data_IF_765475971075
#
_entry.id   IF_765475971075
#
_cell.length_a   1.000
_cell.length_b   1.000
_cell.length_c   1.000
_cell.angle_alpha   90.00
_cell.angle_beta   90.00
_cell.angle_gamma   90.00
#
_symmetry.space_group_name_H-M   'P 1'
#
loop_
_entity.id
_entity.type
_entity.pdbx_description
1 polymer ?
#
# COMPACT_ATOMS: atom_id res chain seq x y z
N UNK A 1 4.83 21.92 -12.89
CA UNK A 1 6.35 21.57 -13.45
C UNK A 1 6.51 22.33 -14.07
N UNK A 2 7.74 22.18 -13.43
CA UNK A 2 9.25 22.74 -14.25
C UNK A 2 9.06 22.82 -15.61
N UNK A 3 9.03 21.80 -16.58
CA UNK A 3 8.71 21.83 -17.70
C UNK A 3 7.25 20.44 -17.86
N UNK A 4 6.56 20.91 -18.78
CA UNK A 4 6.03 19.59 -19.33
C UNK A 4 6.78 18.65 -20.09
N UNK A 5 6.62 17.12 -20.31
CA UNK A 5 7.89 16.17 -21.45
C UNK A 5 7.61 16.62 -22.54
N UNK A 6 8.14 16.81 -23.63
CA UNK A 6 7.66 16.70 -24.83
C UNK A 6 7.37 15.45 -25.48
N UNK A 7 7.73 14.63 -24.68
CA UNK A 7 7.12 13.00 -25.39
C UNK A 7 7.50 12.25 -24.12
N UNK A 8 6.22 11.24 -24.17
CA UNK A 8 6.27 10.21 -23.86
C UNK A 8 6.00 9.11 -24.54
N UNK A 9 6.95 7.85 -24.00
CA UNK A 9 7.08 6.60 -24.43
C UNK A 9 6.28 5.89 -23.81
N UNK A 10 5.46 4.67 -24.78
CA UNK A 10 4.60 3.79 -23.74
C UNK A 10 4.60 2.78 -24.10
N UNK A 11 4.18 1.78 -23.62
CA UNK A 11 3.85 0.30 -23.36
C UNK A 11 2.50 -0.09 -23.03
N UNK A 12 1.79 -1.31 -23.75
CA UNK A 12 0.56 -1.74 -22.94
C UNK A 12 -0.57 -0.92 -23.68
N UNK A 13 -1.27 -0.66 -22.35
CA UNK A 13 -2.69 -0.02 -22.54
C UNK A 13 -2.61 1.56 -22.81
N UNK A 14 -2.30 2.17 -23.19
CA UNK A 14 -2.38 3.49 -23.28
C UNK A 14 -4.01 4.42 -22.98
N UNK A 15 -4.98 3.31 -22.83
CA UNK A 15 -6.03 4.11 -22.45
C UNK A 15 -6.40 4.16 -21.27
N UNK A 16 -5.71 3.57 -20.68
CA UNK A 16 -5.44 3.58 -19.18
C UNK A 16 -5.30 5.25 -18.52
N UNK A 17 -4.69 6.06 -19.37
CA UNK A 17 -4.01 7.50 -19.17
C UNK A 17 -5.45 8.33 -18.92
N UNK A 18 -6.78 7.69 -19.47
CA UNK A 18 -8.15 8.20 -19.84
C UNK A 18 -8.69 7.95 -18.79
N UNK A 19 -8.41 7.40 -17.49
CA UNK A 19 -9.05 6.58 -16.21
C UNK A 19 -9.20 7.69 -15.29
N UNK A 20 -9.94 7.96 -14.36
CA UNK A 20 -9.53 8.21 -12.96
C UNK A 20 -8.25 7.37 -12.17
N UNK A 21 -7.07 8.64 -11.93
CA UNK A 21 -5.85 7.62 -11.92
C UNK A 21 -5.50 8.02 -10.04
N UNK A 22 -5.24 7.28 -9.23
CA UNK A 22 -4.27 7.91 -7.96
C UNK A 22 -3.01 7.17 -7.89
N UNK A 23 -2.33 7.95 -7.32
CA UNK A 23 -0.97 7.56 -7.60
C UNK A 23 -0.79 7.05 -5.64
N UNK A 24 -0.39 5.91 -6.06
CA UNK A 24 0.11 5.23 -4.60
C UNK A 24 2.05 4.80 -4.24
N UNK A 25 2.51 5.37 -3.12
CA UNK A 25 3.75 5.52 -3.33
C UNK A 25 3.97 5.22 -2.05
N UNK A 26 5.40 5.33 -1.47
CA UNK A 26 5.43 4.83 -0.27
C UNK A 26 7.26 3.69 -0.32
N UNK A 27 7.71 3.82 0.84
CA UNK A 27 8.46 3.08 1.53
C UNK A 27 9.37 1.98 0.56
N UNK A 28 10.26 1.43 -0.04
CA UNK A 28 10.95 0.98 -0.40
C UNK A 28 10.66 -0.59 0.66
N UNK A 29 11.32 -0.40 1.79
CA UNK A 29 11.48 -1.20 3.21
C UNK A 29 10.28 -1.52 3.71
N UNK A 30 8.96 -1.59 2.97
CA UNK A 30 7.97 -1.20 3.90
C UNK A 30 8.04 -2.51 4.82
N UNK A 31 6.60 -1.70 5.98
CA UNK A 31 6.54 -2.59 7.10
C UNK A 31 5.47 -4.01 6.31
N UNK A 32 5.42 -5.01 7.22
CA UNK A 32 4.07 -5.50 7.11
C UNK A 32 2.67 -4.57 7.03
N UNK A 33 2.67 -4.03 8.06
CA UNK A 33 1.74 -3.08 7.83
C UNK A 33 1.32 -2.28 6.23
N UNK A 34 2.34 -1.73 5.90
CA UNK A 34 2.81 -0.71 4.92
C UNK A 34 2.52 -1.53 3.80
N UNK A 35 2.96 -3.07 3.71
CA UNK A 35 2.78 -4.40 2.84
C UNK A 35 0.55 -4.22 2.87
N UNK A 36 0.21 -4.55 3.85
CA UNK A 36 -1.27 -4.82 4.04
C UNK A 36 -1.99 -3.03 3.38
N UNK A 37 -1.60 -2.30 3.75
CA UNK A 37 -2.32 -0.90 3.66
C UNK A 37 -2.17 -1.27 1.70
N UNK A 38 -0.99 -1.15 1.55
CA UNK A 38 -0.62 -0.47 0.14
C UNK A 38 -1.29 -1.74 -0.98
N UNK A 39 -1.63 -3.47 -0.52
CA UNK A 39 -2.78 -4.22 -0.99
C UNK A 39 -3.89 -3.93 -0.50
N UNK A 40 -4.42 -3.75 0.12
CA UNK A 40 -6.27 -2.96 0.48
C UNK A 40 -6.22 -2.05 -0.10
N UNK A 41 -5.52 -0.73 -0.19
CA UNK A 41 -6.07 0.64 -0.72
C UNK A 41 -6.00 0.39 -2.28
N UNK A 42 -5.02 -0.38 -2.70
CA UNK A 42 -4.58 -0.56 -4.27
C UNK A 42 -6.02 -1.23 -4.38
N UNK A 43 -5.96 -2.87 -3.98
CA UNK A 43 -7.29 -3.70 -5.01
C UNK A 43 -8.73 -2.59 -4.78
N UNK A 44 -8.77 -2.36 -3.31
CA UNK A 44 -10.06 -1.53 -3.28
C UNK A 44 -10.28 -0.41 -4.46
N UNK A 45 -9.24 0.52 -4.44
CA UNK A 45 -9.68 1.61 -5.63
C UNK A 45 -9.54 0.98 -7.17
N UNK A 46 -8.59 -0.31 -7.20
CA UNK A 46 -8.84 -0.66 -8.71
C UNK A 46 -10.34 -1.42 -8.93
N UNK A 47 -11.05 -2.10 -7.96
CA UNK A 47 -12.19 -2.48 -7.89
C UNK A 47 -13.37 -1.60 -8.47
N UNK A 48 -12.98 -0.12 -8.26
CA UNK A 48 -13.83 0.28 -8.05
C UNK A 48 -13.48 1.44 -9.63
N UNK A 49 -12.83 0.73 -10.39
CA UNK A 49 -12.30 1.66 -11.83
C UNK A 49 -11.37 2.40 -11.71
N UNK A 50 -10.86 2.42 -10.43
CA UNK A 50 -9.58 3.94 -10.42
C UNK A 50 -8.57 2.95 -10.69
N UNK A 51 -7.46 3.53 -11.73
CA UNK A 51 -6.18 3.79 -12.81
C UNK A 51 -5.00 3.45 -11.60
N UNK A 52 -4.36 2.48 -10.98
CA UNK A 52 -3.53 2.81 -10.22
C UNK A 52 -2.27 3.05 -10.69
N UNK A 53 -1.15 4.42 -10.76
CA UNK A 53 0.21 5.17 -11.33
C UNK A 53 0.93 5.12 -9.91
N UNK A 54 2.31 3.95 -10.42
CA UNK A 54 3.57 4.09 -9.36
C UNK A 54 4.39 4.19 -10.02
N UNK A 55 5.77 3.93 -9.32
CA UNK A 55 7.15 3.95 -10.24
C UNK A 55 7.74 2.81 -10.05
N UNK A 56 7.13 1.65 -9.54
CA UNK A 56 7.95 0.53 -10.56
C UNK A 56 9.03 0.28 -9.37
N UNK A 57 9.16 0.78 -8.13
CA UNK A 57 10.25 0.39 -7.32
C UNK A 57 9.89 -0.52 -6.36
N UNK A 58 10.51 -1.24 -5.61
CA UNK A 58 10.30 -2.79 -4.53
C UNK A 58 9.74 -1.55 -3.57
N UNK A 59 8.92 -2.58 -2.89
CA UNK A 59 8.28 -2.46 -1.60
C UNK A 59 6.62 -1.72 -1.99
N UNK A 60 6.56 -1.08 -1.58
CA UNK A 60 4.44 -0.05 -1.71
C UNK A 60 4.64 0.17 -3.39
N UNK A 61 5.11 0.40 -4.04
CA UNK A 61 4.80 0.45 -5.90
C UNK A 61 5.19 -0.42 -6.30
N UNK A 62 5.59 -1.94 -5.99
CA UNK A 62 5.68 -3.10 -6.54
C UNK A 62 3.99 -3.67 -6.17
N UNK A 63 3.75 -3.81 -4.81
CA UNK A 63 2.58 -4.39 -3.72
C UNK A 63 1.48 -3.65 -4.39
N UNK A 64 1.83 -2.55 -5.00
CA UNK A 64 0.72 -1.33 -5.54
C UNK A 64 0.11 -1.71 -7.02
N UNK A 65 0.98 -2.12 -7.81
CA UNK A 65 0.82 -2.46 -9.21
C UNK A 65 0.59 -4.00 -8.91
N UNK A 66 0.70 -5.29 -8.14
CA UNK A 66 0.81 -6.76 -8.62
C UNK A 66 -1.15 -6.69 -7.76
N UNK A 67 -1.81 -5.92 -6.76
CA UNK A 67 -3.03 -5.84 -6.36
C UNK A 67 -3.81 -5.01 -6.97
N UNK A 68 -3.05 -4.14 -8.08
CA UNK A 68 -4.39 -3.83 -8.99
C UNK A 68 -4.76 -4.44 -10.39
N UNK A 69 -3.58 -4.86 -10.83
CA UNK A 69 -3.47 -5.69 -12.21
C UNK A 69 -4.61 -6.43 -12.57
N UNK A 70 -5.14 -7.51 -11.33
CA UNK A 70 -5.69 -8.32 -11.83
C UNK A 70 -7.60 -7.67 -11.24
N UNK A 71 -8.06 -6.66 -11.40
CA UNK A 71 -8.69 -5.22 -10.94
C UNK A 71 -9.34 -4.35 -12.70
N UNK A 72 -10.07 -3.98 -12.32
CA UNK A 72 -10.64 -3.33 -13.59
C UNK A 72 -10.36 -2.04 -13.90
N UNK A 73 -9.62 -1.21 -12.85
CA UNK A 73 -8.76 -0.09 -12.83
C UNK A 73 -7.32 -0.37 -13.47
N UNK A 74 -6.91 -1.51 -13.41
CA UNK A 74 -5.73 -2.00 -13.54
C UNK A 74 -4.33 -1.42 -13.10
N UNK A 75 -3.14 -0.78 -14.01
CA UNK A 75 -2.10 -0.31 -13.16
C UNK A 75 -1.36 0.33 -14.48
N UNK A 76 -0.72 1.57 -13.90
CA UNK A 76 0.50 2.50 -14.99
C UNK A 76 1.53 2.39 -14.21
N UNK A 77 2.73 1.83 -14.81
CA UNK A 77 4.21 1.81 -14.45
C UNK A 77 4.87 3.04 -14.86
N UNK A 78 5.29 3.91 -14.29
CA UNK A 78 6.08 5.18 -14.56
C UNK A 78 7.77 4.93 -14.53
N UNK A 79 8.73 4.58 -15.35
CA UNK A 79 10.24 4.46 -15.75
C UNK A 79 11.11 5.64 -15.40
N UNK A 80 12.05 5.63 -14.48
CA UNK A 80 13.31 6.81 -14.69
C UNK A 80 13.95 6.69 -15.72
N UNK A 81 14.10 5.34 -16.81
CA UNK A 81 15.03 5.07 -17.99
C UNK A 81 14.20 4.66 -18.74
N UNK A 82 14.83 4.03 -19.88
CA UNK A 82 14.38 3.50 -20.70
C UNK A 82 13.43 2.38 -20.81
N UNK A 83 12.83 1.35 -21.57
CA UNK A 83 12.01 0.30 -21.58
C UNK A 83 12.87 -0.88 -21.75
N UNK A 84 14.32 -0.78 -22.16
CA UNK A 84 15.59 -1.81 -22.24
C UNK A 84 16.01 -1.98 -20.97
N UNK A 85 16.12 -0.95 -19.93
CA UNK A 85 16.95 -0.69 -19.07
C UNK A 85 16.06 -0.58 -17.79
N UNK A 86 15.33 -1.74 -17.29
CA UNK A 86 14.40 -2.34 -16.09
C UNK A 86 14.99 -1.70 -14.78
N UNK A 87 14.67 -1.11 -13.69
CA UNK A 87 15.05 -0.43 -12.71
C UNK A 87 13.67 -0.47 -11.85
N UNK A 88 14.08 -1.20 -10.34
CA UNK A 88 14.90 -2.49 -10.09
C UNK A 88 15.18 -3.42 -11.21
N UNK A 89 16.16 -4.36 -11.10
CA UNK A 89 16.08 -5.32 -12.11
C UNK A 89 14.96 -6.47 -11.39
N UNK A 90 15.01 -6.52 -10.26
CA UNK A 90 14.41 -7.82 -9.41
C UNK A 90 12.53 -7.21 -10.27
N UNK A 91 12.73 -6.19 -10.55
CA UNK A 91 11.32 -5.82 -10.56
C UNK A 91 10.82 -5.69 -12.11
N UNK A 92 11.79 -6.63 -13.50
CA UNK A 92 11.54 -7.58 -14.52
C UNK A 92 10.43 -7.84 -14.72
N UNK A 93 10.41 -8.91 -14.35
CA UNK A 93 9.05 -9.67 -13.83
C UNK A 93 7.90 -8.87 -14.21
N UNK A 94 7.62 -8.06 -13.35
CA UNK A 94 6.79 -7.09 -12.61
C UNK A 94 6.03 -6.43 -14.00
N UNK A 95 7.22 -5.84 -14.35
CA UNK A 95 6.81 -5.29 -15.96
C UNK A 95 6.42 -6.05 -16.75
N UNK A 96 6.80 -6.75 -16.92
CA UNK A 96 6.38 -7.94 -18.14
C UNK A 96 4.61 -8.17 -17.31
N UNK A 97 4.70 -8.41 -16.17
CA UNK A 97 3.28 -8.82 -16.00
C UNK A 97 2.15 -7.74 -16.06
N UNK A 98 2.96 -6.09 -15.44
CA UNK A 98 1.48 -5.35 -16.11
C UNK A 98 1.27 -5.57 -17.47
N UNK A 99 2.22 -5.78 -19.04
CA UNK A 99 2.15 -5.78 -19.92
C UNK A 99 0.82 -6.84 -19.92
N UNK A 100 1.09 -7.91 -20.23
CA UNK A 100 0.34 -9.56 -19.72
C UNK A 100 -0.54 -9.31 -19.34
N UNK A 101 -1.48 -8.44 -18.05
CA UNK A 101 -2.74 -8.19 -17.60
C UNK A 101 -3.13 -6.92 -17.91
N UNK A 102 -2.64 -6.14 -19.97
CA UNK A 102 -3.38 -5.10 -19.97
C UNK A 102 -3.43 -4.18 -18.58
N UNK A 103 -2.34 -3.83 -18.55
CA UNK A 103 -1.78 -2.09 -17.71
C UNK A 103 -1.05 -1.78 -19.13
N UNK A 104 -0.19 -0.80 -18.27
CA UNK A 104 0.29 0.45 -19.11
C UNK A 104 2.18 0.85 -18.52
N UNK A 105 2.83 1.16 -19.21
CA UNK A 105 4.12 1.57 -18.68
C UNK A 105 4.83 2.74 -19.61
N UNK A 106 4.88 3.65 -18.90
CA UNK A 106 5.23 5.01 -19.35
C UNK A 106 6.77 5.47 -19.10
N UNK A 107 7.31 6.24 -20.15
CA UNK A 107 8.60 6.83 -19.70
C UNK A 107 8.83 7.76 -20.46
N UNK A 108 9.36 9.15 -19.64
CA UNK A 108 9.89 10.50 -20.56
C UNK A 108 11.33 9.79 -21.12
N UNK A 109 11.70 8.96 -21.59
CA UNK A 109 12.98 8.39 -21.84
C UNK A 109 13.01 7.49 -22.97
N UNK A 110 13.96 7.74 -24.05
CA UNK A 110 13.80 6.75 -24.87
C UNK A 110 14.09 5.15 -24.76
N UNK A 111 13.53 4.56 -25.43
CA UNK A 111 14.08 2.80 -24.65
C UNK A 111 15.32 2.35 -24.47
N UNK A 112 16.58 3.02 -24.96
CA UNK A 112 17.59 2.95 -24.94
C UNK A 112 18.24 3.37 -23.53
N UNK A 113 17.59 4.54 -23.24
CA UNK A 113 18.46 5.27 -22.10
C UNK A 113 18.77 4.60 -20.79
N UNK A 114 19.86 5.23 -20.35
CA UNK A 114 20.09 4.17 -19.00
C UNK A 114 19.62 4.71 -18.05
N UNK A 115 19.84 3.99 -16.78
CA UNK A 115 19.41 4.30 -15.54
C UNK A 115 20.26 5.29 -14.86
N UNK A 116 19.79 6.59 -14.97
CA UNK A 116 20.16 6.93 -13.66
C UNK A 116 19.06 7.98 -12.57
N UNK A 117 20.06 8.01 -11.32
CA UNK A 117 19.49 8.48 -10.49
C UNK A 117 18.69 10.16 -10.35
N UNK A 118 19.71 11.19 -11.32
CA UNK A 118 18.54 12.58 -11.47
C UNK A 118 17.37 12.41 -12.18
N UNK A 119 16.77 10.52 -12.77
CA UNK A 119 15.53 10.99 -13.29
C UNK A 119 15.03 10.34 -12.70
N UNK A 120 14.52 9.79 -11.11
CA UNK A 120 14.17 9.58 -10.48
C UNK A 120 13.26 10.60 -9.49
N UNK A 121 13.49 11.73 -9.70
CA UNK A 121 13.18 13.18 -9.35
C UNK A 121 11.87 13.26 -10.16
N UNK A 122 12.48 13.62 -11.49
CA UNK A 122 11.71 13.87 -12.88
C UNK A 122 11.01 12.71 -13.15
N UNK A 123 10.61 11.45 -12.61
CA UNK A 123 9.38 10.56 -12.99
C UNK A 123 8.56 11.09 -12.08
N UNK A 124 8.85 10.98 -10.56
CA UNK A 124 8.22 11.07 -9.11
C UNK A 124 7.06 12.74 -9.80
N UNK A 125 7.86 13.38 -10.43
CA UNK A 125 6.95 14.60 -11.32
C UNK A 125 5.69 14.33 -12.14
N UNK A 126 6.09 13.19 -13.15
CA UNK A 126 4.82 12.73 -14.17
C UNK A 126 3.96 11.71 -13.23
N UNK A 127 4.31 10.96 -12.67
CA UNK A 127 3.54 9.93 -11.62
C UNK A 127 2.48 11.19 -10.84
N UNK A 128 2.65 12.04 -9.99
CA UNK A 128 1.96 13.27 -9.44
C UNK A 128 1.24 14.23 -10.48
N UNK A 129 1.33 14.17 -11.39
CA UNK A 129 0.82 14.79 -12.83
C UNK A 129 0.01 14.01 -13.13
N UNK A 130 -0.21 13.20 -13.67
CA UNK A 130 -1.16 12.48 -13.89
C UNK A 130 -2.41 11.88 -13.26
N UNK A 131 -1.77 11.73 -11.72
CA UNK A 131 -2.60 11.46 -11.08
C UNK A 131 -4.07 12.34 -10.52
N UNK A 132 -5.02 12.16 -10.39
CA UNK A 132 -5.92 13.12 -9.44
C UNK A 132 -5.74 13.40 -8.00
N UNK A 133 -4.65 12.39 -7.38
CA UNK A 133 -3.94 12.69 -6.34
C UNK A 133 -2.66 11.43 -5.61
N UNK A 134 -2.37 11.93 -4.65
CA UNK A 134 -1.45 10.85 -4.21
C UNK A 134 -2.10 10.26 -3.09
N UNK A 135 -1.68 8.81 -2.71
CA UNK A 135 -1.54 8.72 -1.52
C UNK A 135 -0.24 7.69 -1.25
N UNK A 136 0.05 8.27 0.13
CA UNK A 136 1.31 7.46 0.84
C UNK A 136 0.84 6.65 1.53
N UNK A 137 1.42 5.44 1.31
CA UNK A 137 1.29 4.71 2.75
C UNK A 137 2.20 4.46 3.70
N UNK A 138 3.20 4.72 3.88
CA UNK A 138 4.10 4.67 4.36
C UNK A 138 5.64 5.55 3.76
N UNK A 139 6.23 6.23 4.82
CA UNK A 139 7.33 6.66 4.08
C UNK A 139 7.89 7.27 5.41
N UNK A 140 9.82 7.41 5.91
CA UNK A 140 10.31 7.41 6.67
C UNK A 140 10.90 8.97 6.41
N UNK A 141 11.45 9.47 7.15
CA UNK A 141 12.19 10.75 7.13
C UNK A 141 13.10 11.36 5.85
N UNK A 142 12.35 12.39 5.16
CA UNK A 142 12.63 12.45 3.81
C UNK A 142 13.17 11.20 2.68
N UNK A 143 12.07 10.28 3.19
CA UNK A 143 11.69 9.21 1.75
C UNK A 143 11.30 9.94 0.43
N UNK A 144 12.06 9.05 -0.66
CA UNK A 144 11.25 9.70 -1.93
C UNK A 144 9.67 9.72 -2.24
N UNK A 145 9.43 9.01 -2.01
CA UNK A 145 7.80 9.42 -1.20
C UNK A 145 7.31 10.76 -1.01
N UNK A 146 7.76 10.65 0.17
CA UNK A 146 7.31 12.33 0.60
C UNK A 146 8.05 13.97 -1.08
N UNK A 147 8.93 13.21 -1.17
CA UNK A 147 9.40 13.80 -2.82
C UNK A 147 7.80 14.04 -3.43
N UNK A 148 7.32 12.81 -3.81
CA UNK A 148 6.15 13.02 -4.76
C UNK A 148 4.90 13.83 -4.34
N UNK A 149 4.59 12.81 -2.92
CA UNK A 149 3.56 13.98 -2.19
C UNK A 149 3.83 15.77 -2.08
N UNK A 150 5.04 16.00 -2.00
CA UNK A 150 5.23 17.65 -2.02
C UNK A 150 5.20 18.26 -3.57
N UNK A 151 5.70 17.52 -4.62
CA UNK A 151 5.26 17.88 -6.12
C UNK A 151 3.74 17.67 -6.40
N UNK A 152 2.71 16.94 -5.50
CA UNK A 152 1.59 16.97 -5.43
C UNK A 152 1.03 18.18 -5.35
N UNK A 153 1.35 18.07 -3.66
CA UNK A 153 0.73 20.07 -3.34
C UNK A 153 1.10 21.13 -4.21
N UNK A 154 2.54 20.91 -4.46
CA UNK A 154 2.99 22.20 -5.44
C UNK A 154 1.93 22.16 -7.05
N UNK A 155 1.62 21.04 -7.77
CA UNK A 155 0.77 21.04 -8.37
C UNK A 155 -1.06 21.09 -8.46
N UNK A 156 -1.57 21.55 -7.15
CA UNK A 156 -2.42 21.74 -6.43
C UNK A 156 -3.11 20.15 -6.48
N UNK A 157 -2.45 19.54 -6.39
CA UNK A 157 -2.98 18.11 -6.86
C UNK A 157 -3.49 17.25 -5.14
N UNK A 158 -4.72 16.98 -4.75
CA UNK A 158 -4.95 15.85 -3.67
C UNK A 158 -3.79 15.13 -3.02
N UNK A 159 -3.54 14.75 -1.70
CA UNK A 159 -2.71 14.15 -1.25
C UNK A 159 -3.18 13.67 -0.30
N UNK A 160 -3.15 12.27 0.57
CA UNK A 160 -3.70 11.31 1.17
C UNK A 160 -2.30 10.91 2.06
N UNK A 161 -2.99 10.48 2.97
CA UNK A 161 -1.56 9.83 3.67
C UNK A 161 -2.47 8.67 5.07
N UNK A 162 -1.80 7.39 5.38
CA UNK A 162 -1.86 6.98 5.61
C UNK A 162 -1.54 6.97 7.36
N UNK A 163 -2.44 7.14 8.29
CA UNK A 163 -1.24 7.59 9.65
C UNK A 163 -0.97 6.42 10.02
N UNK A 164 -0.14 6.80 10.91
CA UNK A 164 1.02 5.64 11.58
C UNK A 164 1.29 6.02 12.82
N UNK A 165 1.87 4.66 13.69
CA UNK A 165 2.16 4.93 15.42
C UNK A 165 3.28 6.32 15.23
N UNK A 166 3.61 7.07 16.19
CA UNK A 166 3.87 8.16 16.22
C UNK A 166 5.60 7.45 16.32
N UNK A 167 5.91 6.22 17.26
CA UNK A 167 7.01 5.86 17.44
C UNK A 167 7.88 5.15 16.30
N UNK A 168 6.86 5.24 15.27
CA UNK A 168 7.37 3.96 13.90
C UNK A 168 8.05 4.96 13.19
N UNK A 169 9.30 4.87 12.53
CA UNK A 169 10.18 5.58 11.68
C UNK A 169 9.75 5.62 10.04
N UNK A 170 8.76 4.60 9.99
CA UNK A 170 8.46 4.79 8.74
C UNK A 170 7.18 5.75 8.37
N UNK A 171 6.41 5.65 9.57
CA UNK A 171 5.04 6.49 9.75
C UNK A 171 5.64 8.13 9.52
N UNK A 172 7.01 8.62 10.24
CA UNK A 172 7.55 9.82 10.59
C UNK A 172 6.89 10.66 9.10
N UNK A 173 7.11 10.16 8.04
CA UNK A 173 7.02 10.90 6.68
C UNK A 173 5.24 11.29 6.54
N UNK A 174 4.50 10.02 6.47
CA UNK A 174 3.03 9.92 6.50
C UNK A 174 2.60 10.68 7.01
N UNK A 175 3.01 10.74 8.58
CA UNK A 175 2.37 11.72 9.80
C UNK A 175 2.57 13.33 9.40
N UNK A 176 3.77 13.43 9.54
CA UNK A 176 4.34 15.00 8.91
C UNK A 176 3.34 15.59 7.59
N UNK A 177 3.33 14.79 6.78
CA UNK A 177 2.35 15.16 5.49
C UNK A 177 0.40 15.56 6.22
N UNK A 178 0.75 14.31 7.07
CA UNK A 178 -1.20 14.88 7.18
C UNK A 178 -0.59 16.38 8.19
N UNK A 179 -0.04 16.67 8.84
CA UNK A 179 0.19 18.11 9.69
C UNK A 179 0.50 19.07 8.60
N UNK A 180 0.65 19.09 7.23
CA UNK A 180 1.00 20.00 6.09
C UNK A 180 -0.03 19.97 5.22
N UNK A 181 -1.39 19.10 6.01
CA UNK A 181 -2.42 19.49 5.27
C UNK A 181 -3.07 18.10 4.34
N UNK A 182 -2.07 17.19 4.07
CA UNK A 182 -2.49 15.49 3.52
C UNK A 182 -4.14 15.28 4.62
N UNK A 183 -5.06 14.80 3.29
CA UNK A 183 -5.71 14.56 4.16
C UNK A 183 -5.79 12.80 4.62
N UNK A 184 -5.82 12.88 5.78
CA UNK A 184 -5.80 11.43 6.77
C UNK A 184 -7.01 10.70 5.62
N UNK A 185 -6.76 9.69 5.97
CA UNK A 185 -7.20 8.24 4.84
C UNK A 185 -7.17 6.85 5.96
N UNK A 186 -8.46 6.44 6.53
CA UNK A 186 -8.59 5.25 7.12
C UNK A 186 -9.06 4.14 6.37
N UNK A 187 -10.09 4.31 5.52
CA UNK A 187 -10.69 3.68 3.95
C UNK A 187 -10.31 4.28 2.67
N UNK A 188 -10.96 3.57 2.05
CA UNK A 188 -10.96 3.69 0.29
C UNK A 188 -11.67 4.48 -0.01
N UNK A 189 -12.81 4.77 0.93
CA UNK A 189 -14.16 5.54 0.89
C UNK A 189 -14.14 7.14 0.89
N UNK A 190 -12.84 7.58 2.15
CA UNK A 190 -12.19 8.56 2.13
C UNK A 190 -11.56 9.27 0.28
N UNK A 191 -11.14 8.83 0.40
CA UNK A 191 -10.45 8.72 -1.55
C UNK A 191 -11.36 9.21 -2.26
N UNK A 192 -12.58 7.74 -2.58
CA UNK A 192 -13.46 7.99 -3.53
C UNK A 192 -14.35 8.90 -3.12
N UNK A 193 -14.99 9.49 -2.12
CA UNK A 193 -15.69 10.89 -1.57
C UNK A 193 -14.64 11.96 -2.61
N UNK A 194 -13.26 12.27 -2.38
CA UNK A 194 -12.96 13.33 -3.05
C UNK A 194 -13.07 13.21 -4.53
N UNK A 195 -12.90 11.93 -4.92
CA UNK A 195 -13.07 11.68 -6.55
C UNK A 195 -14.43 12.16 -7.15
N UNK A 196 -15.25 12.79 -6.14
CA UNK A 196 -16.68 12.51 -6.57
C UNK A 196 -17.71 11.17 -7.28
N UNK A 197 -17.12 10.47 -7.11
CA UNK A 197 -17.48 9.04 -7.78
C UNK A 197 -18.81 8.48 -6.38
N UNK A 198 -19.86 9.63 -7.10
CA UNK A 198 -21.29 8.52 -6.67
C UNK A 198 -21.57 7.23 -6.61
N UNK A 199 -21.10 6.70 -7.33
CA UNK A 199 -21.62 5.32 -7.32
C UNK A 199 -20.42 4.62 -6.39
N UNK A 200 -20.27 4.60 -5.04
CA UNK A 200 -19.84 3.45 -3.99
C UNK A 200 -20.78 2.76 -4.72
N UNK A 201 -20.64 1.82 -5.04
CA UNK A 201 -20.91 0.42 -4.81
C UNK A 201 -20.69 0.50 -3.46
N UNK A 202 -21.45 0.19 -2.24
CA UNK A 202 -21.59 -0.31 -1.41
C UNK A 202 -20.76 -1.33 -0.83
N UNK A 203 -19.60 -1.27 -1.37
CA UNK A 203 -18.55 -2.35 -0.63
C UNK A 203 -18.08 -1.96 1.02
N UNK A 204 -19.27 -2.62 1.85
CA UNK A 204 -19.33 -2.65 2.61
C UNK A 204 -18.86 -3.88 2.76
N UNK A 205 -17.31 -4.64 2.21
CA UNK A 205 -16.64 -4.77 2.87
C UNK A 205 -16.10 -4.39 3.62
N UNK A 206 -17.06 -4.01 4.99
CA UNK A 206 -17.05 -4.34 6.21
C UNK A 206 -15.31 -5.63 5.77
N UNK A 207 -14.13 -5.29 6.50
CA UNK A 207 -13.28 -6.48 6.85
C UNK A 207 -13.83 -6.83 7.82
N UNK A 208 -14.94 -7.86 7.79
CA UNK A 208 -15.41 -9.09 8.48
C UNK A 208 -13.93 -9.55 8.44
N UNK A 209 -13.34 -9.22 9.23
CA UNK A 209 -11.84 -10.24 9.96
C UNK A 209 -12.84 -11.53 9.42
N UNK A 210 -12.56 -12.20 8.38
CA UNK A 210 -13.07 -13.91 8.80
C UNK A 210 -12.26 -14.16 9.84
N UNK A 211 -13.35 -13.93 11.07
CA UNK A 211 -12.66 -14.39 12.15
C UNK A 211 -12.92 -15.98 11.57
N UNK A 212 -11.61 -16.89 11.65
CA UNK A 212 -11.62 -18.44 11.43
C UNK A 212 -12.82 -18.97 12.88
N UNK A 213 -13.47 -19.74 12.37
CA UNK A 213 -14.54 -20.10 13.24
C UNK A 213 -13.80 -20.26 14.23
N UNK A 214 -13.03 -19.74 15.09
CA UNK A 214 -12.71 -19.95 16.47
C UNK A 214 -13.84 -20.63 17.36
N UNK A 215 -13.22 -21.70 18.04
CA UNK A 215 -14.22 -22.84 18.61
C UNK A 215 -14.81 -21.79 20.39
N UNK A 216 -15.67 -21.59 20.28
CA UNK A 216 -16.46 -21.10 21.14
C UNK A 216 -15.38 -21.49 22.51
N UNK A 217 -15.23 -22.47 23.17
CA UNK A 217 -14.14 -22.16 23.75
C UNK A 217 -12.70 -21.82 24.15
N UNK A 218 -12.17 -20.99 22.95
CA UNK A 218 -11.22 -20.26 22.43
C UNK A 218 -11.09 -18.65 22.65
N UNK A 219 -12.39 -18.59 22.36
CA UNK A 219 -12.29 -17.28 21.85
C UNK A 219 -12.54 -16.23 22.68
N UNK A 220 -12.38 -16.49 24.09
CA UNK A 220 -12.08 -15.33 24.95
C UNK A 220 -10.38 -14.66 25.13
N UNK A 221 -10.07 -16.03 24.69
CA UNK A 221 -8.46 -16.16 24.75
C UNK A 221 -7.67 -15.23 23.85
N UNK A 222 -8.86 -15.73 22.32
CA UNK A 222 -8.05 -15.19 21.35
C UNK A 222 -8.62 -13.59 21.19
N UNK A 223 -9.30 -13.55 21.55
CA UNK A 223 -10.04 -11.43 21.37
C UNK A 223 -9.29 -11.00 22.21
N UNK A 224 -8.77 -11.52 23.42
CA UNK A 224 -7.94 -10.57 23.96
C UNK A 224 -6.53 -10.50 22.94
N UNK A 225 -5.61 -11.59 22.51
CA UNK A 225 -4.60 -11.24 21.48
C UNK A 225 -5.10 -10.00 20.54
N UNK A 226 -4.28 -9.31 20.26
CA UNK A 226 -4.17 -8.43 19.28
C UNK A 226 -3.53 -8.20 18.24
N UNK A 227 -3.21 -7.28 17.39
CA UNK A 227 -2.08 -7.54 16.24
C UNK A 227 -1.19 -6.76 16.86
N UNK A 228 -0.82 -6.23 18.24
CA UNK A 228 0.35 -6.19 18.79
C UNK A 228 0.43 -7.25 19.56
N UNK A 229 1.95 -7.63 19.52
CA UNK A 229 2.37 -8.67 20.32
C UNK A 229 2.15 -8.20 22.08
N UNK A 230 1.73 -9.94 22.89
CA UNK A 230 1.32 -9.31 23.91
C UNK A 230 1.79 -10.53 24.63
N UNK A 231 1.58 -10.52 26.11
CA UNK A 231 2.89 -11.25 26.82
C UNK A 231 1.89 -11.91 27.48
N UNK A 232 1.67 -13.70 28.01
CA UNK A 232 0.91 -14.65 28.64
C UNK A 232 0.73 -14.46 30.08
N UNK A 233 1.26 -13.43 31.01
CA UNK A 233 0.85 -12.98 32.06
C UNK A 233 -0.77 -11.84 31.76
N UNK A 234 0.11 -10.80 30.87
CA UNK A 234 -1.23 -10.09 30.27
C UNK A 234 -2.23 -10.64 30.00
N UNK A 235 -1.88 -11.85 29.37
CA UNK A 235 -3.80 -12.10 28.44
C UNK A 235 -3.79 -12.91 29.86
N UNK A 236 -3.33 -13.99 31.00
CA UNK A 236 -4.09 -14.21 31.85
C UNK A 236 -4.73 -13.61 33.00
N UNK A 237 -4.20 -12.43 33.13
CA UNK A 237 -4.91 -11.11 33.67
C UNK A 237 -6.26 -10.27 33.28
N UNK A 238 -6.39 -10.44 31.84
CA UNK A 238 -7.21 -9.80 30.89
C UNK A 238 -8.29 -11.31 30.98
N UNK A 239 -8.04 -12.18 30.67
CA UNK A 239 -9.07 -13.19 30.58
C UNK A 239 -9.57 -14.05 32.35
N UNK A 240 -9.09 -13.56 32.89
CA UNK A 240 -9.21 -13.81 34.30
C UNK A 240 -9.31 -15.50 34.65
N UNK A 241 -7.94 -15.80 33.66
CA UNK A 241 -8.17 -17.50 33.76
C UNK A 241 -6.36 -17.89 34.64
N UNK A 242 -6.35 -19.05 35.19
CA UNK A 242 -5.18 -19.56 35.36
C UNK A 242 -4.53 -20.00 33.84
N UNK A 243 -2.72 -19.39 34.59
CA UNK A 243 -1.83 -19.68 33.35
C UNK A 243 -1.98 -21.23 32.80
N UNK A 244 -2.10 -22.07 33.46
CA UNK A 244 -2.19 -23.52 33.04
C UNK A 244 -3.77 -23.46 31.73
N UNK A 245 -4.43 -23.01 32.11
CA UNK A 245 -5.90 -23.09 31.55
C UNK A 245 -5.19 -22.29 29.93
N UNK A 246 -4.46 -20.95 30.16
CA UNK A 246 -4.79 -19.81 29.19
C UNK A 246 -3.40 -20.43 28.18
N UNK A 247 -2.42 -21.47 28.78
CA UNK A 247 -1.52 -21.94 27.88
C UNK A 247 -1.92 -23.24 27.04
N UNK A 248 -2.90 -24.04 27.71
CA UNK A 248 -3.72 -25.26 26.89
C UNK A 248 -4.26 -24.30 25.49
N UNK A 249 -4.86 -23.15 25.88
CA UNK A 249 -5.83 -21.87 24.91
C UNK A 249 -4.77 -21.47 23.68
N UNK A 250 -3.73 -21.04 24.26
CA UNK A 250 -2.48 -20.85 23.72
C UNK A 250 -1.83 -21.99 22.57
N UNK A 251 -1.95 -23.42 23.36
CA UNK A 251 -1.45 -24.27 22.08
C UNK A 251 -1.66 -24.39 21.01
N UNK A 252 -3.70 -24.59 21.33
CA UNK A 252 -4.72 -25.41 20.61
C UNK A 252 -4.74 -23.99 19.84
N UNK A 253 -4.60 -22.73 20.14
CA UNK A 253 -5.00 -21.32 18.80
C UNK A 253 -3.58 -21.16 18.02
N UNK A 254 -2.96 -22.11 18.45
CA UNK A 254 -1.50 -21.75 17.82
C UNK A 254 -1.05 -22.65 16.45
N UNK A 255 -1.49 -24.19 16.74
CA UNK A 255 -2.01 -25.60 16.32
C UNK A 255 -2.97 -25.37 14.99
N UNK A 256 -3.48 -24.27 15.37
CA UNK A 256 -4.58 -24.17 14.36
C UNK A 256 -4.61 -22.60 13.59
N UNK A 257 -3.05 -22.12 13.57
CA UNK A 257 -3.06 -21.06 13.01
C UNK A 257 -3.97 -19.56 13.35
N UNK A 258 -3.97 -19.87 14.17
CA UNK A 258 -5.14 -18.49 15.19
C UNK A 258 -3.93 -17.14 15.30
N UNK A 259 -2.97 -18.23 16.04
CA UNK A 259 -2.11 -17.04 16.83
C UNK A 259 -0.97 -17.63 16.58
N UNK A 260 0.58 -16.85 16.56
CA UNK A 260 1.71 -17.43 16.48
C UNK A 260 2.10 -16.77 17.85
N UNK A 261 3.21 -17.59 18.38
CA UNK A 261 4.28 -16.93 19.47
C UNK A 261 4.93 -16.82 18.92
N UNK A 262 6.06 -15.80 19.55
CA UNK A 262 7.54 -15.03 19.32
C UNK A 262 7.81 -15.07 20.65
N UNK A 263 9.05 -15.04 20.29
CA UNK A 263 10.17 -14.51 21.48
C UNK A 263 10.24 -14.16 22.96
N UNK A 264 10.17 -14.84 23.68
CA UNK A 264 9.62 -14.04 25.70
C UNK A 264 8.37 -13.55 26.04
N UNK A 265 7.65 -15.38 25.17
CA UNK A 265 6.34 -15.53 25.90
C UNK A 265 5.35 -14.64 25.46
N UNK A 266 5.34 -14.05 23.99
CA UNK A 266 4.37 -13.29 23.95
C UNK A 266 4.04 -14.17 22.47
N UNK A 267 2.29 -13.39 22.29
CA UNK A 267 1.38 -13.83 21.43
C UNK A 267 0.81 -12.54 20.16
N UNK A 268 0.94 -13.10 18.91
CA UNK A 268 0.16 -12.17 17.92
C UNK A 268 -0.97 -13.01 17.36
N UNK A 269 -2.08 -12.54 17.12
CA UNK A 269 -2.67 -12.50 15.85
C UNK A 269 -1.85 -13.09 14.39
N UNK A 270 -2.37 -14.20 13.80
CA UNK A 270 -2.26 -14.65 12.64
C UNK A 270 -3.28 -14.15 11.70
N UNK A 271 -3.31 -13.29 10.38
CA UNK A 271 -4.43 -13.07 9.88
C UNK A 271 -3.31 -14.42 8.19
N UNK A 272 -4.49 -14.69 8.20
CA UNK A 272 -4.57 -15.62 6.94
C UNK A 272 -4.41 -14.57 5.52
N UNK A 273 -3.67 -15.00 4.81
CA UNK A 273 -3.49 -14.07 3.40
C UNK A 273 -4.86 -14.39 2.24
#
# INVERSE_FOLDING_TARGET
MKSTPLNLYAEGNFELLNKEIIAIVGSRNCSEYGWKQAKKFSTALSQNGICIISGLAIGIDSISHISAMNNAGKTIAVLGAGFNNIYPKENKELFNKILENNGCVISEYPPEEKVNTKNFPRRNEIISALAFGVLVVEAGYRSGSTITANLAFKQGKKVFAIPSNIDSKLGIGTNSLIQKGAKLVTNVKDILREINMNKCKDIEQEWKYESKNVPIKYKNVYEIIGNMPIDINTICRRAELPIQDVSEQLTMLELNEYIRALPGDMFVKVWIN
#
